data_IF_996900002974
#
_entry.id   IF_996900002974
#
_cell.length_a   1.000
_cell.length_b   1.000
_cell.length_c   1.000
_cell.angle_alpha   90.00
_cell.angle_beta   90.00
_cell.angle_gamma   90.00
#
_symmetry.space_group_name_H-M   'P 1'
#
loop_
_entity.id
_entity.type
_entity.pdbx_description
1 polymer ?
#
# COMPACT_ATOMS: atom_id res chain seq x y z
N UNK A 1 19.62 2.42 14.16
CA UNK A 1 20.41 2.77 13.80
C UNK A 1 20.37 4.47 13.11
N UNK A 2 19.45 4.65 12.29
CA UNK A 2 19.26 5.85 12.18
C UNK A 2 18.88 7.09 12.88
N UNK A 3 18.21 7.14 14.44
CA UNK A 3 18.24 7.69 15.19
C UNK A 3 19.59 7.77 15.87
N UNK A 4 20.84 6.64 15.77
CA UNK A 4 22.14 7.10 16.66
C UNK A 4 23.22 7.71 15.27
N UNK A 5 22.78 7.48 14.08
CA UNK A 5 23.83 8.67 13.25
C UNK A 5 23.37 9.78 13.32
N UNK A 6 22.06 10.21 13.49
CA UNK A 6 21.50 11.58 13.60
C UNK A 6 22.13 12.36 15.13
N UNK A 7 21.92 11.51 16.44
CA UNK A 7 23.04 11.95 17.11
C UNK A 7 24.55 12.60 17.37
N UNK A 8 25.33 11.36 16.42
CA UNK A 8 26.31 11.39 16.27
C UNK A 8 26.34 12.94 15.47
N UNK A 9 25.88 12.86 14.60
CA UNK A 9 25.80 14.39 13.68
C UNK A 9 25.06 15.35 14.42
N UNK A 10 25.14 15.41 15.96
CA UNK A 10 24.09 16.69 16.48
C UNK A 10 22.62 16.86 16.20
N UNK A 11 22.45 16.03 15.40
CA UNK A 11 21.07 16.47 14.76
C UNK A 11 19.73 15.50 16.00
N UNK A 12 19.44 16.07 16.98
CA UNK A 12 18.93 15.89 18.13
C UNK A 12 17.50 15.38 18.09
N UNK A 13 16.83 16.50 17.16
CA UNK A 13 15.80 16.67 16.93
C UNK A 13 15.40 15.29 16.18
N UNK A 14 16.32 15.20 15.09
CA UNK A 14 15.82 13.90 14.49
C UNK A 14 16.03 12.57 14.94
N UNK A 15 17.26 12.60 16.03
CA UNK A 15 17.18 11.34 16.68
C UNK A 15 16.31 11.04 17.30
N UNK A 16 15.60 11.94 18.37
CA UNK A 16 14.71 11.83 19.33
C UNK A 16 13.62 11.34 18.29
N UNK A 17 13.27 11.76 16.98
CA UNK A 17 11.83 11.31 16.41
C UNK A 17 12.33 9.91 15.71
N UNK A 18 13.64 9.67 15.55
CA UNK A 18 13.56 8.06 14.86
C UNK A 18 13.96 7.15 16.27
N UNK A 19 13.97 7.77 16.83
CA UNK A 19 14.00 6.78 18.60
C UNK A 19 12.42 6.61 19.02
N UNK A 20 11.97 7.40 18.56
CA UNK A 20 10.43 7.03 19.27
C UNK A 20 9.86 6.49 18.04
N UNK A 21 10.11 6.37 17.15
CA UNK A 21 9.76 5.71 15.67
C UNK A 21 9.86 4.12 16.26
N UNK A 22 11.10 4.01 16.52
CA UNK A 22 11.69 2.51 17.27
C UNK A 22 10.93 2.23 18.61
N UNK A 23 10.55 2.77 19.20
CA UNK A 23 9.61 2.80 20.63
C UNK A 23 8.46 2.08 20.26
N UNK A 24 7.81 2.79 19.89
CA UNK A 24 6.52 2.62 19.16
C UNK A 24 6.16 0.88 18.52
N UNK A 25 7.34 1.07 16.87
CA UNK A 25 7.75 -0.26 16.29
C UNK A 25 8.00 -1.57 17.05
N UNK A 26 8.74 -1.12 17.46
CA UNK A 26 9.40 -2.27 18.73
C UNK A 26 10.30 -2.20 19.95
N UNK A 27 8.96 -1.76 21.45
CA UNK A 27 9.25 -1.34 22.56
C UNK A 27 9.96 -2.50 23.24
N UNK A 28 10.60 -3.66 22.92
CA UNK A 28 11.03 -4.40 23.31
C UNK A 28 12.84 -4.35 23.16
N UNK A 29 13.38 -3.60 22.32
CA UNK A 29 14.78 -2.44 21.86
C UNK A 29 15.07 -1.45 22.27
N UNK A 30 14.04 -0.91 23.42
CA UNK A 30 14.30 -0.07 23.98
C UNK A 30 15.46 0.24 25.12
N UNK A 31 15.80 -0.66 25.58
CA UNK A 31 17.20 -0.56 26.60
C UNK A 31 18.25 -0.54 25.52
N UNK A 32 18.44 -0.91 24.54
CA UNK A 32 19.85 -0.17 23.47
C UNK A 32 20.13 0.99 23.01
N UNK A 33 19.29 1.86 23.13
CA UNK A 33 19.41 3.03 23.16
C UNK A 33 19.01 4.01 23.97
N UNK A 34 18.51 3.63 25.33
CA UNK A 34 18.05 4.10 25.88
C UNK A 34 18.74 5.63 26.75
N UNK A 35 20.14 5.05 26.98
CA UNK A 35 21.25 6.21 27.00
C UNK A 35 21.19 7.62 26.62
N UNK A 36 21.31 7.07 24.83
CA UNK A 36 21.23 7.96 23.67
C UNK A 36 20.40 9.01 23.88
N UNK A 37 19.25 8.32 23.69
CA UNK A 37 17.90 9.30 23.78
C UNK A 37 17.74 9.92 24.89
N UNK A 38 18.28 9.15 26.33
CA UNK A 38 18.06 10.01 27.38
C UNK A 38 18.99 11.46 26.93
N UNK A 39 20.05 11.53 26.88
CA UNK A 39 21.39 12.30 26.33
C UNK A 39 20.59 13.07 24.80
N UNK A 40 19.93 12.78 23.79
CA UNK A 40 19.44 13.41 22.78
C UNK A 40 18.36 14.69 23.86
N UNK A 41 17.04 13.63 24.58
CA UNK A 41 16.48 14.84 25.34
C UNK A 41 16.97 15.64 25.68
N UNK A 42 18.21 15.80 26.80
CA UNK A 42 18.41 17.00 27.30
C UNK A 42 18.83 17.80 26.80
N UNK A 43 19.35 17.33 25.47
CA UNK A 43 19.84 19.12 24.31
C UNK A 43 19.15 19.75 23.37
N UNK A 44 17.60 19.32 23.61
CA UNK A 44 16.44 20.16 23.26
C UNK A 44 15.63 20.75 23.81
N UNK A 45 14.89 21.50 23.62
CA UNK A 45 13.82 22.70 24.61
C UNK A 45 12.55 21.75 24.99
N UNK A 46 12.17 21.69 25.73
CA UNK A 46 10.78 20.99 26.00
C UNK A 46 9.50 20.78 24.61
N UNK A 47 9.65 22.44 24.55
CA UNK A 47 8.40 22.44 23.16
C UNK A 47 9.01 22.39 22.41
N UNK A 48 10.31 21.74 21.69
CA UNK A 48 10.21 21.21 20.00
C UNK A 48 9.94 19.69 20.70
N UNK A 49 10.15 18.80 21.79
CA UNK A 49 10.12 17.69 22.05
C UNK A 49 8.40 17.54 21.94
N UNK A 50 7.44 17.96 22.19
CA UNK A 50 6.53 17.76 22.42
C UNK A 50 5.74 18.02 21.21
N UNK A 51 6.23 18.99 20.16
CA UNK A 51 6.16 18.92 19.09
C UNK A 51 6.47 17.81 18.20
N UNK A 52 7.32 16.95 18.45
CA UNK A 52 8.02 16.12 17.84
C UNK A 52 7.17 14.97 18.37
N UNK A 53 7.00 15.06 19.54
CA UNK A 53 5.61 13.45 20.07
C UNK A 53 4.83 13.61 19.03
N UNK A 54 4.24 14.77 19.31
CA UNK A 54 2.63 14.90 18.73
C UNK A 54 2.97 14.81 16.84
N UNK A 55 4.64 15.10 16.35
CA UNK A 55 4.01 14.33 14.63
C UNK A 55 4.55 12.98 14.65
N UNK A 56 5.26 12.34 15.56
CA UNK A 56 5.72 10.65 15.38
C UNK A 56 3.73 10.33 15.99
N UNK A 57 3.16 10.71 17.09
CA UNK A 57 1.56 10.03 16.94
C UNK A 57 0.89 10.27 16.10
N UNK A 58 1.03 11.13 15.55
CA UNK A 58 0.15 11.80 14.22
C UNK A 58 0.29 11.07 13.25
N UNK A 59 1.83 10.83 12.96
CA UNK A 59 1.96 9.98 11.51
C UNK A 59 1.89 8.49 11.97
N UNK A 60 1.66 7.94 13.26
CA UNK A 60 1.41 6.47 13.57
C UNK A 60 -0.10 6.52 13.51
N UNK A 61 -0.93 7.71 14.11
CA UNK A 61 -2.57 7.46 14.01
C UNK A 61 -2.90 7.42 12.69
N UNK A 62 -1.94 8.50 12.00
CA UNK A 62 -2.19 8.10 10.62
C UNK A 62 -3.85 8.81 9.81
N UNK A 63 -4.06 10.19 10.84
CA UNK A 63 -5.23 10.73 11.26
C UNK A 63 -5.66 11.21 9.95
N UNK A 64 -4.75 11.97 9.70
CA UNK A 64 -4.88 12.31 7.51
C UNK A 64 -4.85 11.81 7.12
N UNK A 65 -5.03 10.52 6.71
CA UNK A 65 -4.86 9.75 5.64
C UNK A 65 -5.67 8.63 5.89
N UNK A 66 -6.60 9.18 6.00
CA UNK A 66 -8.08 7.79 5.48
C UNK A 66 -8.20 7.41 4.37
N UNK A 67 -6.93 6.11 4.08
CA UNK A 67 -7.18 5.66 2.74
C UNK A 67 -8.85 4.57 3.15
N UNK A 68 -9.30 3.91 2.36
CA UNK A 68 -10.99 3.50 2.85
C UNK A 68 -10.81 2.20 3.34
N UNK A 69 -10.12 2.08 4.31
CA UNK A 69 -9.65 1.02 5.48
C UNK A 69 -10.95 1.24 6.62
N UNK A 70 -11.57 2.22 7.07
CA UNK A 70 -12.28 1.73 8.07
C UNK A 70 -13.57 3.31 7.84
N UNK A 71 -14.50 2.32 7.97
CA UNK A 71 -15.57 3.17 8.03
C UNK A 71 -16.32 2.53 9.50
N UNK A 72 -16.06 1.62 10.35
CA UNK A 72 -16.31 1.67 11.62
C UNK A 72 -15.55 0.96 12.77
N UNK A 73 -15.62 1.07 13.82
CA UNK A 73 -14.95 0.85 15.10
C UNK A 73 -15.47 -1.09 14.99
N UNK A 74 -16.10 -1.65 14.20
CA UNK A 74 -16.54 -2.95 14.86
C UNK A 74 -16.16 -3.74 12.87
N UNK A 75 -15.15 -3.05 11.69
CA UNK A 75 -14.73 -3.81 10.90
C UNK A 75 -13.53 -3.71 10.63
N UNK A 76 -12.87 -3.31 11.80
CA UNK A 76 -11.12 -3.17 11.50
C UNK A 76 -10.70 -3.90 10.65
N UNK A 77 -10.33 -3.60 9.84
CA UNK A 77 -9.23 -3.98 8.83
C UNK A 77 -9.10 -5.53 8.25
N UNK A 78 -10.68 -6.58 8.06
CA UNK A 78 -10.39 -7.79 7.83
C UNK A 78 -10.30 -7.51 6.04
N UNK A 79 -9.62 -7.75 5.39
CA UNK A 79 -8.73 -7.53 4.09
C UNK A 79 -9.91 -8.93 3.26
N UNK A 80 -10.71 -9.55 4.07
CA UNK A 80 -11.51 -10.36 3.31
C UNK A 80 -13.14 -9.67 3.60
N UNK A 81 -13.31 -8.57 4.00
CA UNK A 81 -14.44 -7.89 3.78
C UNK A 81 -14.39 -6.77 2.81
N UNK A 82 -15.89 -7.11 2.16
CA UNK A 82 -15.53 -6.13 0.37
C UNK A 82 -15.78 -4.57 1.08
N UNK A 83 -15.88 -3.82 -0.09
CA UNK A 83 -16.21 -2.54 -0.22
C UNK A 83 -17.02 -2.55 -1.38
N UNK A 84 -18.33 -1.94 -1.27
CA UNK A 84 -19.13 -1.89 -2.46
C UNK A 84 -19.01 -0.76 -2.91
N UNK A 85 -19.26 -0.50 -4.59
CA UNK A 85 -19.34 0.86 -5.10
C UNK A 85 -20.20 0.79 -6.48
N UNK A 86 -20.67 1.58 -6.79
CA UNK A 86 -21.48 1.48 -7.65
C UNK A 86 -21.81 -0.01 -8.84
N UNK A 87 -22.17 -0.99 -7.95
CA UNK A 87 -22.63 -2.29 -7.77
C UNK A 87 -21.24 -3.47 -7.70
N UNK A 88 -19.89 -2.94 -8.17
CA UNK A 88 -19.10 -3.45 -8.22
C UNK A 88 -18.22 -3.64 -6.84
N UNK A 89 -18.55 -4.95 -6.43
CA UNK A 89 -17.65 -5.63 -5.38
C UNK A 89 -15.99 -5.61 -4.94
N UNK A 90 -15.09 -4.94 -4.07
CA UNK A 90 -13.87 -4.47 -4.56
C UNK A 90 -13.50 -5.18 -3.20
N UNK A 91 -12.50 -6.15 -3.46
CA UNK A 91 -11.59 -6.57 -1.93
C UNK A 91 -10.06 -6.25 -1.89
N UNK A 92 -9.82 -6.00 -0.53
CA UNK A 92 -8.30 -5.05 -0.13
C UNK A 92 -7.55 -6.20 0.12
N UNK A 93 -6.02 -6.30 -0.36
CA UNK A 93 -5.25 -7.00 -0.61
C UNK A 93 -4.13 -5.82 0.49
N UNK A 94 -3.12 -6.21 1.12
CA UNK A 94 -1.84 -6.12 1.55
C UNK A 94 -0.68 -5.95 0.14
N UNK A 95 -0.85 -4.79 -0.18
CA UNK A 95 0.37 -4.20 -1.83
C UNK A 95 1.69 -5.50 -0.85
N UNK A 96 2.06 -5.31 -1.96
CA UNK A 96 3.19 -7.01 -1.82
C UNK A 96 4.79 -6.50 -1.42
N UNK A 97 4.71 -4.95 -1.93
CA UNK A 97 6.18 -4.23 -0.92
C UNK A 97 6.56 -5.08 0.03
N UNK A 98 5.30 -5.11 1.24
CA UNK A 98 5.54 -5.50 2.28
C UNK A 98 6.34 -6.89 2.65
N UNK A 99 7.24 -8.06 1.84
CA UNK A 99 7.71 -9.05 2.31
C UNK A 99 8.43 -8.82 3.61
N UNK A 100 8.07 -9.57 4.79
CA UNK A 100 8.93 -9.92 5.96
C UNK A 100 10.37 -10.24 5.90
N UNK A 101 10.52 -11.00 4.81
CA UNK A 101 11.67 -11.73 4.25
C UNK A 101 13.22 -10.14 4.09
N UNK A 102 12.16 -8.76 3.53
CA UNK A 102 12.89 -8.14 2.67
C UNK A 102 12.64 -6.85 3.98
N UNK A 103 11.73 -6.26 4.22
CA UNK A 103 11.49 -5.38 5.31
C UNK A 103 11.48 -5.51 6.59
N UNK A 104 11.58 -6.72 7.42
CA UNK A 104 11.27 -7.11 8.54
C UNK A 104 10.01 -7.17 9.34
N UNK A 105 9.36 -6.60 8.87
CA UNK A 105 7.27 -6.23 9.40
C UNK A 105 7.11 -7.37 9.26
N UNK A 106 6.17 -7.55 11.00
CA UNK A 106 5.31 -8.91 11.01
C UNK A 106 4.56 -9.51 10.30
N UNK A 107 4.23 -10.70 10.17
CA UNK A 107 3.51 -11.31 9.58
C UNK A 107 2.05 -11.54 10.01
N UNK A 108 2.08 -10.83 11.06
CA UNK A 108 0.92 -10.42 12.39
C UNK A 108 0.80 -8.79 11.94
N UNK A 109 0.41 -8.29 11.56
CA UNK A 109 0.77 -6.43 12.05
C UNK A 109 -0.36 -5.92 13.07
N UNK A 110 0.18 -5.62 13.96
CA UNK A 110 -0.36 -5.50 15.05
C UNK A 110 -1.89 -4.07 14.55
N UNK A 111 -3.13 -4.14 15.13
CA UNK A 111 -3.50 -3.33 14.75
C UNK A 111 -3.64 -2.26 14.70
N UNK A 112 -2.56 -1.58 15.91
CA UNK A 112 -2.14 -0.46 15.51
C UNK A 112 -1.25 0.63 14.47
N UNK A 113 -0.81 -0.68 13.67
CA UNK A 113 -0.11 -0.43 12.27
C UNK A 113 -1.19 -0.32 10.95
N UNK A 114 -2.18 -1.30 11.46
CA UNK A 114 -2.86 -1.40 9.84
C UNK A 114 -3.37 -0.02 9.30
N UNK A 115 -2.87 1.10 9.70
CA UNK A 115 -3.08 2.55 8.90
C UNK A 115 -2.47 2.71 7.99
N UNK A 116 -0.79 2.18 8.44
CA UNK A 116 0.62 2.18 7.43
C UNK A 116 1.05 1.16 7.03
N UNK A 117 0.06 0.00 5.99
CA UNK A 117 0.10 -0.63 5.29
C UNK A 117 -0.24 -0.08 4.04
N UNK A 118 0.43 0.19 3.04
CA UNK A 118 -0.34 0.13 1.62
C UNK A 118 -0.85 -0.84 1.17
N UNK A 119 -2.17 -0.91 0.48
CA UNK A 119 -3.20 -1.83 0.28
C UNK A 119 -3.04 -1.61 -1.38
N UNK A 120 -3.45 -2.85 -2.21
CA UNK A 120 -4.07 -3.00 -3.45
C UNK A 120 -5.88 -3.21 -3.06
N UNK A 121 -6.32 -2.37 -4.00
CA UNK A 121 -7.95 -2.67 -4.33
C UNK A 121 -8.11 -3.38 -5.43
N UNK A 122 -8.41 -4.02 -5.68
CA UNK A 122 -9.14 -4.78 -6.75
C UNK A 122 -10.62 -5.28 -7.43
N UNK A 123 -11.21 -5.14 -8.27
CA UNK A 123 -12.83 -5.66 -7.72
C UNK A 123 -12.78 -7.17 -8.10
N UNK A 124 -13.27 -7.44 -7.36
CA UNK A 124 -13.39 -9.12 -7.59
C UNK A 124 -15.29 -10.08 -6.63
N UNK A 125 -14.62 -11.08 -6.54
CA UNK A 125 -15.59 -11.40 -6.10
C UNK A 125 -14.83 -12.98 -4.92
N UNK A 126 -15.44 -13.13 -3.57
CA UNK A 126 -14.99 -13.78 -2.92
C UNK A 126 -15.79 -15.70 -3.20
N UNK A 127 -15.32 -16.35 -3.42
CA UNK A 127 -15.38 -17.91 -3.67
C UNK A 127 -14.63 -19.20 -3.37
N UNK A 128 -14.51 -20.30 -3.46
CA UNK A 128 -13.88 -21.24 -3.63
C UNK A 128 -14.09 -22.30 -4.66
N UNK A 129 -14.30 -22.02 -5.29
CA UNK A 129 -14.24 -22.17 -6.76
C UNK A 129 -14.50 -21.24 -8.03
N UNK A 130 -13.52 -20.84 -8.44
CA UNK A 130 -13.18 -20.07 -10.25
C UNK A 130 -13.09 -21.12 -11.17
N UNK A 131 -13.43 -21.09 -12.37
CA UNK A 131 -13.26 -21.14 -13.74
C UNK A 131 -13.28 -19.66 -14.64
N UNK A 132 -12.12 -20.21 -15.27
CA UNK A 132 -11.73 -19.29 -16.90
C UNK A 132 -11.17 -19.64 -17.92
N UNK A 133 -11.95 -19.25 -19.41
CA UNK A 133 -11.27 -19.23 -20.09
C UNK A 133 -10.93 -18.17 -20.69
N UNK A 134 -9.93 -17.66 -21.19
CA UNK A 134 -8.77 -16.53 -21.43
C UNK A 134 -9.85 -16.24 -22.91
N UNK A 135 -10.02 -15.02 -23.29
CA UNK A 135 -10.10 -14.81 -24.39
C UNK A 135 -8.75 -13.57 -24.86
N UNK A 136 -8.36 -13.48 -24.41
CA UNK A 136 -7.34 -12.67 -24.44
C UNK A 136 -5.76 -12.90 -23.41
N UNK A 137 -4.76 -13.00 -23.41
CA UNK A 137 -3.28 -12.84 -22.70
C UNK A 137 -3.96 -12.17 -21.30
N UNK A 138 -4.00 -12.60 -20.34
CA UNK A 138 -4.39 -11.58 -18.65
C UNK A 138 -3.65 -12.60 -17.57
N UNK A 139 -4.14 -11.40 -16.97
CA UNK A 139 -3.85 -11.96 -15.67
C UNK A 139 -4.53 -12.22 -14.43
N UNK A 140 -4.71 -12.91 -14.09
CA UNK A 140 -5.65 -13.55 -12.88
C UNK A 140 -5.10 -12.78 -11.25
N UNK A 141 -5.87 -12.06 -10.85
CA UNK A 141 -5.30 -12.03 -9.29
C UNK A 141 -5.88 -12.67 -8.25
N UNK A 142 -5.30 -13.62 -7.57
CA UNK A 142 -5.69 -14.04 -6.68
C UNK A 142 -5.17 -14.22 -5.11
N UNK A 143 -6.15 -13.84 -4.08
CA UNK A 143 -5.86 -13.61 -3.10
C UNK A 143 -6.21 -15.07 -2.16
N UNK A 144 -5.54 -15.34 -1.25
CA UNK A 144 -5.69 -16.14 0.50
C UNK A 144 -6.01 -15.41 1.10
N UNK A 145 -7.63 -16.07 2.02
CA UNK A 145 -7.92 -15.18 2.83
C UNK A 145 -7.39 -16.15 4.25
N UNK A 146 -7.25 -17.46 4.33
CA UNK A 146 -7.16 -18.08 5.32
C UNK A 146 -5.29 -18.64 4.81
N UNK A 147 -4.62 -19.04 5.95
CA UNK A 147 -2.98 -19.52 5.41
C UNK A 147 -3.14 -20.98 5.47
N UNK A 148 -3.78 -21.58 6.26
CA UNK A 148 -4.57 -23.12 5.73
C UNK A 148 -4.91 -23.88 4.33
N UNK A 149 -5.24 -22.81 3.42
CA UNK A 149 -6.01 -22.86 2.60
C UNK A 149 -4.86 -23.41 1.48
N UNK A 150 -4.74 -24.76 0.69
CA UNK A 150 -4.30 -25.31 -0.42
C UNK A 150 -5.24 -24.51 -1.89
N UNK A 151 -4.71 -23.95 -2.39
CA UNK A 151 -5.05 -23.16 -3.90
C UNK A 151 -4.51 -24.23 -4.90
N UNK A 152 -5.68 -25.00 -5.27
CA UNK A 152 -5.42 -26.02 -6.54
C UNK A 152 -5.35 -25.28 -8.04
N UNK A 153 -4.76 -24.79 -8.92
CA UNK A 153 -4.74 -24.46 -10.23
C UNK A 153 -4.75 -25.79 -11.18
N UNK A 154 -5.69 -25.64 -12.07
CA UNK A 154 -5.59 -26.45 -13.26
C UNK A 154 -5.62 -25.94 -14.21
N UNK A 155 -4.52 -26.20 -14.82
CA UNK A 155 -4.45 -25.59 -16.31
C UNK A 155 -4.49 -26.96 -17.54
N UNK A 156 -5.22 -27.02 -18.20
CA UNK A 156 -5.76 -28.53 -19.04
C UNK A 156 -5.46 -29.44 -18.18
N UNK A 157 -5.02 -30.52 -18.07
CA UNK A 157 -4.97 -31.69 -17.88
C UNK A 157 -3.71 -31.80 -16.09
N UNK A 158 -3.46 -30.84 -16.22
CA UNK A 158 -2.15 -30.69 -15.09
C UNK A 158 -2.44 -29.51 -13.89
N UNK A 159 -2.47 -30.50 -12.68
CA UNK A 159 -2.71 -29.74 -11.27
C UNK A 159 -1.60 -29.28 -11.01
N UNK A 160 -1.46 -28.06 -10.38
CA UNK A 160 -0.13 -27.26 -9.43
C UNK A 160 -1.32 -26.73 -7.94
N UNK A 161 -0.09 -27.05 -7.69
CA UNK A 161 -0.61 -26.45 -5.85
C UNK A 161 0.11 -24.99 -6.07
N UNK A 162 -0.74 -24.04 -5.97
CA UNK A 162 -0.06 -22.66 -5.74
C UNK A 162 0.10 -22.20 -4.90
N UNK A 163 2.15 -21.51 -4.88
CA UNK A 163 2.75 -21.64 -3.65
C UNK A 163 1.99 -19.89 -3.18
N UNK A 164 1.05 -19.60 -2.75
CA UNK A 164 0.48 -18.61 -2.30
C UNK A 164 1.24 -18.78 -0.96
N UNK A 165 2.02 -17.67 -0.51
CA UNK A 165 2.57 -18.14 1.28
C UNK A 165 1.87 -17.80 2.08
N UNK A 166 1.50 -16.16 1.73
CA UNK A 166 0.99 -15.08 3.23
C UNK A 166 -0.94 -14.87 1.95
N UNK A 167 -1.77 -15.14 3.62
CA UNK A 167 -2.99 -14.29 2.97
C UNK A 167 -2.76 -12.96 3.12
N UNK A 168 -3.78 -12.39 2.46
CA UNK A 168 -3.95 -10.99 2.54
C UNK A 168 -3.48 -10.48 1.41
N UNK A 169 -2.98 -10.99 0.53
CA UNK A 169 -2.20 -10.31 -0.65
C UNK A 169 -2.76 -11.18 -2.26
N UNK A 170 -2.18 -9.74 -2.93
CA UNK A 170 -2.82 -10.87 -4.50
C UNK A 170 -1.58 -10.76 -4.92
N UNK A 171 -1.29 -12.60 -5.37
CA UNK A 171 -0.93 -13.36 -6.50
C UNK A 171 -1.01 -13.11 -8.00
N UNK A 172 -0.45 -12.92 -8.66
CA UNK A 172 -0.50 -12.34 -10.09
C UNK A 172 -0.32 -13.72 -11.20
N UNK A 173 -1.45 -14.56 -11.97
CA UNK A 173 -1.08 -15.54 -12.27
C UNK A 173 -1.35 -15.21 -13.83
N UNK A 174 -0.46 -15.67 -14.61
CA UNK A 174 -0.57 -15.08 -16.35
C UNK A 174 -1.56 -16.91 -16.96
N UNK A 175 -2.79 -16.35 -17.50
CA UNK A 175 -3.04 -16.98 -18.54
C UNK A 175 -3.03 -16.82 -20.27
N UNK A 176 -2.70 -16.97 -20.80
CA UNK A 176 -2.35 -16.90 -22.62
C UNK A 176 -4.00 -17.49 -22.90
N UNK A 177 -4.07 -16.87 -24.34
CA UNK A 177 -5.39 -16.28 -24.93
C UNK A 177 -6.04 -18.06 -25.38
N UNK A 178 -7.10 -18.61 -25.43
CA UNK A 178 -7.48 -19.67 -25.19
C UNK A 178 -7.29 -20.96 -24.32
N UNK A 179 -6.59 -20.43 -22.86
CA UNK A 179 -6.26 -21.30 -21.66
C UNK A 179 -7.55 -21.72 -21.02
N UNK A 180 -7.57 -22.96 -20.83
CA UNK A 180 -8.77 -22.92 -19.68
C UNK A 180 -8.41 -23.46 -18.00
N UNK A 181 -8.56 -22.38 -17.27
CA UNK A 181 -8.31 -23.06 -15.97
C UNK A 181 -9.51 -22.93 -14.58
N UNK A 182 -9.15 -23.72 -13.72
CA UNK A 182 -9.93 -23.77 -12.57
C UNK A 182 -8.56 -23.88 -11.56
N UNK A 183 -9.93 -23.30 -10.64
CA UNK A 183 -9.37 -22.95 -9.26
C UNK A 183 -10.42 -23.23 -8.05
N UNK A 184 -9.81 -23.96 -7.63
CA UNK A 184 -10.18 -24.46 -6.50
C UNK A 184 -9.36 -24.84 -5.28
N UNK A 185 -10.46 -24.39 -3.98
CA UNK A 185 -9.48 -24.56 -2.55
C UNK A 185 -10.89 -24.91 -1.75
N UNK A 186 -10.42 -25.57 -0.42
CA UNK A 186 -11.33 -26.02 0.67
C UNK A 186 -11.98 -25.04 1.72
N UNK A 187 -11.84 -23.71 0.86
CA UNK A 187 -12.30 -22.84 1.58
C UNK A 187 -12.07 -21.25 0.86
N UNK A 188 -13.07 -20.33 1.19
CA UNK A 188 -12.82 -19.27 0.08
C UNK A 188 -11.99 -18.18 0.49
N UNK A 189 -11.46 -18.00 -1.43
CA UNK A 189 -10.07 -16.96 -1.58
C UNK A 189 -11.07 -15.78 -2.63
N UNK A 190 -10.20 -14.78 -2.67
CA UNK A 190 -10.88 -14.01 -3.11
C UNK A 190 -10.10 -13.49 -4.96
N UNK A 191 -10.99 -13.96 -5.69
CA UNK A 191 -10.57 -13.53 -7.70
C UNK A 191 -10.91 -12.43 -7.94
N UNK A 192 -9.98 -11.73 -8.33
CA UNK A 192 -10.22 -10.47 -8.77
C UNK A 192 -10.24 -10.32 -9.95
N UNK A 193 -11.18 -9.75 -11.02
CA UNK A 193 -11.41 -9.19 -12.20
C UNK A 193 -9.98 -9.35 -13.33
N UNK A 194 -9.95 -10.73 -14.10
CA UNK A 194 -9.09 -11.09 -14.81
C UNK A 194 -8.80 -9.72 -15.35
N UNK A 195 -7.33 -9.25 -15.12
CA UNK A 195 -6.68 -8.26 -16.76
C UNK A 195 -5.91 -8.38 -17.38
N UNK A 196 -6.50 -8.00 -18.37
CA UNK A 196 -6.27 -7.68 -20.08
C UNK A 196 -4.84 -7.56 -20.34
N UNK A 197 -3.84 -7.87 -20.68
CA UNK A 197 -2.81 -7.78 -21.13
C UNK A 197 -2.51 -7.45 -22.47
N UNK A 198 -3.64 -7.65 -23.40
CA UNK A 198 -3.56 -6.53 -24.39
C UNK A 198 -3.77 -5.44 -24.73
N UNK A 199 -2.36 -4.99 -24.57
CA UNK A 199 -2.16 -3.50 -24.68
C UNK A 199 -2.68 -3.14 -26.17
N UNK A 200 -3.80 -2.11 -26.55
CA UNK A 200 -4.04 -1.63 -27.52
C UNK A 200 -2.65 -0.85 -27.95
N UNK A 201 -2.41 -0.81 -28.69
CA UNK A 201 -0.76 0.04 -29.53
C UNK A 201 -1.42 1.53 -29.64
N UNK A 202 -2.60 2.34 -29.54
CA UNK A 202 -3.10 3.26 -29.62
C UNK A 202 -3.75 3.57 -28.14
N UNK A 203 -3.55 2.80 -26.91
CA UNK A 203 -3.59 3.63 -25.77
C UNK A 203 -2.69 3.81 -25.09
N UNK A 204 -2.58 4.90 -24.34
CA UNK A 204 -1.37 5.29 -23.17
C UNK A 204 -1.37 3.72 -22.15
N UNK A 205 -0.39 3.63 -21.86
CA UNK A 205 0.50 2.67 -21.51
C UNK A 205 -0.07 2.37 -20.16
N UNK A 206 -0.21 3.57 -19.48
CA UNK A 206 -0.31 4.09 -17.92
C UNK A 206 -1.29 5.36 -18.01
N UNK A 207 -1.91 5.11 -17.25
CA UNK A 207 -2.61 6.45 -16.69
C UNK A 207 -2.32 6.95 -15.32
N UNK A 208 -1.80 7.53 -15.04
CA UNK A 208 -1.57 8.36 -13.57
C UNK A 208 -2.72 9.45 -13.52
N UNK A 209 -3.41 9.44 -12.38
CA UNK A 209 -3.73 10.50 -11.62
C UNK A 209 -3.36 10.73 -10.50
N UNK A 210 -3.07 12.00 -10.51
CA UNK A 210 -2.42 12.70 -8.77
C UNK A 210 -3.54 13.98 -8.78
N UNK A 211 -3.88 13.71 -7.62
CA UNK A 211 -5.02 14.12 -6.87
C UNK A 211 -3.73 15.29 -5.54
N UNK A 212 -3.93 16.29 -6.02
CA UNK A 212 -2.64 16.83 -5.00
C UNK A 212 -3.59 18.09 -4.33
N UNK A 213 -4.05 17.59 -3.06
CA UNK A 213 -4.58 18.57 -1.99
C UNK A 213 -3.70 19.68 -1.96
N UNK A 214 -4.45 21.05 -1.36
CA UNK A 214 -4.31 22.22 -1.09
C UNK A 214 -2.77 22.94 -2.53
N UNK A 215 -2.91 22.33 -3.24
CA UNK A 215 -2.40 23.45 -4.47
C UNK A 215 -3.52 24.33 -5.43
N UNK A 216 -3.43 25.00 -4.88
CA UNK A 216 -4.09 26.49 -5.04
C UNK A 216 -3.93 26.37 -6.71
N UNK A 217 -5.34 26.73 -7.35
CA UNK A 217 -4.18 27.52 -8.66
C UNK A 217 -3.84 29.17 -9.31
N UNK A 218 -3.89 29.99 -7.46
CA UNK A 218 -2.79 31.10 -7.76
C UNK A 218 -1.63 30.51 -7.57
N UNK A 219 -1.26 29.36 -7.05
CA UNK A 219 0.45 29.66 -7.26
C UNK A 219 0.88 28.57 -8.13
N UNK A 220 -0.24 28.34 -9.28
CA UNK A 220 -0.25 27.49 -10.76
C UNK A 220 -0.09 28.72 -10.88
N UNK A 221 -1.13 29.94 -11.64
CA UNK A 221 -0.65 31.12 -12.22
C UNK A 221 0.35 31.81 -11.59
N UNK A 222 0.60 32.11 -10.83
CA UNK A 222 2.06 33.30 -10.10
C UNK A 222 2.96 32.40 -10.53
N UNK A 223 3.70 31.12 -10.52
CA UNK A 223 4.69 30.44 -10.89
C UNK A 223 4.88 30.16 -11.87
N UNK A 224 3.64 29.56 -12.61
CA UNK A 224 4.01 28.47 -13.60
C UNK A 224 3.85 27.10 -13.34
N UNK A 225 3.23 25.84 -14.17
CA UNK A 225 2.77 24.79 -13.59
C UNK A 225 4.33 23.83 -13.49
N UNK A 226 5.35 24.56 -13.86
CA UNK A 226 6.78 23.67 -14.46
C UNK A 226 7.94 24.04 -13.47
N UNK A 227 7.17 25.13 -12.48
CA UNK A 227 8.30 25.53 -11.32
C UNK A 227 7.36 25.27 -9.89
N UNK A 228 5.93 24.40 -9.64
CA UNK A 228 5.68 24.67 -9.24
C UNK A 228 5.66 23.29 -8.63
N UNK A 229 5.53 22.40 -9.54
CA UNK A 229 5.86 20.74 -9.39
C UNK A 229 6.84 19.86 -10.13
N UNK A 230 7.57 20.25 -9.31
CA UNK A 230 9.14 18.52 -9.80
C UNK A 230 8.81 17.73 -10.50
N UNK A 231 7.28 17.05 -9.95
CA UNK A 231 7.17 15.76 -10.51
C UNK A 231 6.76 15.82 -12.18
N UNK A 232 6.45 16.96 -12.67
CA UNK A 232 6.03 17.20 -14.36
C UNK A 232 7.13 17.52 -15.03
N UNK A 233 8.37 18.15 -14.10
CA UNK A 233 9.66 18.21 -14.97
C UNK A 233 10.41 16.87 -15.25
N UNK A 234 10.02 15.88 -14.34
CA UNK A 234 10.43 14.78 -14.19
C UNK A 234 10.03 14.02 -15.94
N UNK A 235 8.40 14.10 -15.51
CA UNK A 235 7.61 13.08 -16.51
C UNK A 235 8.13 14.03 -18.38
N UNK A 236 8.29 15.03 -17.99
CA UNK A 236 7.79 15.81 -19.34
C UNK A 236 9.19 15.97 -20.25
N UNK A 237 10.55 15.12 -19.51
CA UNK A 237 11.77 14.85 -20.00
C UNK A 237 11.84 13.25 -19.76
N UNK A 238 11.40 12.34 -20.09
CA UNK A 238 10.73 11.14 -20.44
C UNK A 238 10.00 10.92 -21.13
N UNK A 239 10.54 10.49 -22.82
CA UNK A 239 9.15 10.01 -23.48
C UNK A 239 8.85 8.67 -23.37
N UNK A 240 7.79 9.06 -22.42
CA UNK A 240 7.05 8.23 -22.05
C UNK A 240 5.32 8.49 -22.49
N UNK A 241 4.35 7.45 -23.16
CA UNK A 241 3.44 7.63 -23.62
C UNK A 241 2.22 7.08 -22.60
N UNK A 242 2.89 8.44 -21.17
CA UNK A 242 1.38 8.66 -20.00
C UNK A 242 0.55 9.97 -20.44
N UNK A 243 -0.86 9.38 -20.11
CA UNK A 243 -1.70 10.60 -20.00
C UNK A 243 -1.78 10.58 -18.61
N UNK A 244 -0.95 12.13 -17.87
CA UNK A 244 -1.67 12.57 -16.88
C UNK A 244 -2.91 12.96 -16.78
N UNK A 245 -3.25 13.08 -15.76
CA UNK A 245 -4.46 13.78 -15.05
C UNK A 245 -4.19 14.63 -13.98
N UNK A 246 -4.10 16.29 -13.68
CA UNK A 246 -3.67 16.23 -12.32
C UNK A 246 -5.26 17.05 -12.05
N UNK A 247 -6.03 16.68 -11.08
CA UNK A 247 -7.24 17.59 -10.70
C UNK A 247 -7.35 18.16 -9.38
N UNK A 248 -7.39 19.23 -8.98
CA UNK A 248 -7.27 19.97 -8.20
C UNK A 248 -8.18 20.33 -7.65
N UNK A 249 -8.81 19.87 -6.07
CA UNK A 249 -9.94 20.01 -5.43
C UNK A 249 -9.77 20.96 -4.76
N UNK A 250 -10.45 22.28 -5.59
CA UNK A 250 -10.80 23.46 -4.34
C UNK A 250 -11.49 23.11 -3.03
N UNK A 251 -10.79 23.06 -2.03
CA UNK A 251 -11.47 23.05 -0.45
C UNK A 251 -12.39 24.38 -0.35
N UNK A 252 -13.27 24.38 -0.73
CA UNK A 252 -14.33 25.14 0.22
C UNK A 252 -14.60 24.64 1.37
N UNK A 253 -13.89 25.36 2.43
CA UNK A 253 -14.51 25.49 3.47
C UNK A 253 -15.08 26.94 3.59
#
# INVERSE_FOLDING_TARGET
MLGIVNFYKKKFLKAIKYFSYCLIINKSRSGEFKDILKLSLIRVPKTEKEKIIKEVELFFLNNDKCYPICESEKNICEFSNPYIFNTETYYKGIYDYYYSERDGLFINIPNEFYKLIKTEIIPGKKTNQYEYKAKNDSVIPLMKINNKNKLIFKYGEEEYNLDINKKNRYYYYRVNNGDKVSINCDTDFVVGKPIILNIKENKPKIILNIFIDGLSQSIIEENGLENSCQIQVSFSKMELNVIMRMYLVNGHM
#
